data_IF_384006116257
#
_entry.id   IF_384006116257
#
_cell.length_a   1.000
_cell.length_b   1.000
_cell.length_c   1.000
_cell.angle_alpha   90.00
_cell.angle_beta   90.00
_cell.angle_gamma   90.00
#
_symmetry.space_group_name_H-M   'P 1'
#
loop_
_entity.id
_entity.type
_entity.pdbx_description
1 polymer ?
#
# COMPACT_ATOMS: atom_id res chain seq x y z
N UNK A 1 -31.15 34.82 -16.88
CA UNK A 1 -31.49 33.24 -17.09
C UNK A 1 -29.95 33.01 -15.93
N UNK A 2 -30.11 32.35 -14.58
CA UNK A 2 -29.09 31.78 -13.45
C UNK A 2 -28.77 30.37 -14.32
N UNK A 3 -27.66 29.83 -14.56
CA UNK A 3 -26.93 28.63 -14.42
C UNK A 3 -27.12 28.16 -13.08
N UNK A 4 -27.65 27.44 -12.31
CA UNK A 4 -27.57 26.79 -10.92
C UNK A 4 -26.80 25.22 -11.11
N UNK A 5 -25.62 25.33 -10.51
CA UNK A 5 -24.44 24.21 -10.94
C UNK A 5 -25.51 23.13 -10.03
N UNK A 6 -24.98 21.85 -10.88
CA UNK A 6 -25.36 20.56 -10.30
C UNK A 6 -24.43 19.97 -10.08
N UNK A 7 -23.89 19.97 -8.39
CA UNK A 7 -22.56 19.68 -8.07
C UNK A 7 -23.11 19.03 -6.53
N UNK A 8 -23.87 17.75 -6.55
CA UNK A 8 -23.88 17.14 -5.46
C UNK A 8 -24.93 15.78 -5.99
N UNK A 9 -24.66 14.64 -6.24
CA UNK A 9 -24.79 13.01 -6.68
C UNK A 9 -23.37 12.25 -6.80
N UNK A 10 -22.53 11.81 -5.91
CA UNK A 10 -21.54 10.95 -5.60
C UNK A 10 -21.37 10.35 -4.65
N UNK A 11 -22.13 10.33 -3.49
CA UNK A 11 -22.28 9.79 -2.29
C UNK A 11 -23.41 9.02 -2.00
N UNK A 12 -23.90 8.08 -2.65
CA UNK A 12 -24.69 7.05 -2.31
C UNK A 12 -24.88 5.63 -3.34
N UNK A 13 -23.60 5.17 -3.38
CA UNK A 13 -23.68 3.55 -3.77
C UNK A 13 -22.64 2.96 -3.45
N UNK A 14 -22.84 2.47 -2.33
CA UNK A 14 -21.93 1.58 -1.83
C UNK A 14 -22.60 1.29 -0.67
N UNK A 15 -24.02 1.03 -0.32
CA UNK A 15 -24.44 0.30 0.72
C UNK A 15 -25.54 -0.66 0.09
N UNK A 16 -25.72 -1.72 -1.09
CA UNK A 16 -26.54 -2.61 -0.76
C UNK A 16 -25.91 -3.46 -2.06
N UNK A 17 -24.71 -4.75 -0.95
CA UNK A 17 -24.57 -5.98 -0.75
C UNK A 17 -25.47 -6.21 0.38
N UNK A 18 -27.08 -6.69 0.24
CA UNK A 18 -27.79 -7.94 0.86
C UNK A 18 -27.05 -9.00 1.28
N UNK A 19 -26.52 -8.84 2.85
CA UNK A 19 -26.13 -9.88 3.26
C UNK A 19 -27.58 -10.21 4.12
N UNK A 20 -27.61 -11.45 3.10
CA UNK A 20 -28.75 -12.53 3.70
C UNK A 20 -28.09 -13.38 5.43
N UNK A 21 -29.09 -12.69 6.11
CA UNK A 21 -28.59 -13.58 7.49
C UNK A 21 -28.22 -14.77 7.49
N UNK A 22 -28.65 -15.46 6.36
CA UNK A 22 -28.17 -16.75 6.44
C UNK A 22 -26.86 -16.96 6.38
N UNK A 23 -26.08 -16.34 5.35
CA UNK A 23 -24.87 -16.82 4.72
C UNK A 23 -23.56 -16.35 5.57
N UNK A 24 -23.93 -15.56 7.17
CA UNK A 24 -23.22 -15.90 8.28
C UNK A 24 -23.37 -17.13 9.17
N UNK A 25 -24.91 -17.93 8.99
CA UNK A 25 -25.15 -19.12 9.68
C UNK A 25 -24.91 -20.57 9.19
N UNK A 26 -24.43 -20.25 8.56
CA UNK A 26 -23.72 -21.30 7.30
C UNK A 26 -22.52 -21.79 7.80
N UNK A 27 -21.78 -20.77 7.55
CA UNK A 27 -20.03 -20.76 7.74
C UNK A 27 -19.70 -20.97 9.73
N UNK A 28 -20.44 -21.00 9.78
CA UNK A 28 -19.97 -20.76 11.58
C UNK A 28 -20.55 -22.20 12.17
N UNK A 29 -19.43 -23.40 11.51
CA UNK A 29 -19.69 -24.56 12.27
C UNK A 29 -18.61 -24.63 13.52
N UNK A 30 -18.54 -24.01 14.76
CA UNK A 30 -18.21 -23.89 16.07
C UNK A 30 -19.42 -23.63 17.25
N UNK A 31 -18.62 -23.41 18.32
CA UNK A 31 -19.62 -22.41 19.08
C UNK A 31 -19.11 -20.94 19.00
N UNK A 32 -20.84 -20.02 18.42
CA UNK A 32 -20.39 -18.55 17.76
C UNK A 32 -19.46 -18.04 19.28
N UNK A 33 -18.47 -17.39 18.66
CA UNK A 33 -17.59 -16.26 19.87
C UNK A 33 -18.36 -15.31 20.19
N UNK A 34 -18.07 -14.77 21.74
CA UNK A 34 -18.94 -13.95 22.48
C UNK A 34 -19.65 -12.64 21.24
N UNK A 35 -20.05 -12.30 21.06
CA UNK A 35 -20.77 -11.41 20.09
C UNK A 35 -20.28 -9.46 20.71
N UNK A 36 -20.21 -9.67 22.16
CA UNK A 36 -19.61 -8.79 22.83
C UNK A 36 -17.80 -8.40 22.13
N UNK A 37 -17.45 -9.32 21.86
CA UNK A 37 -15.78 -9.92 21.50
C UNK A 37 -15.79 -9.64 20.16
N UNK A 38 -16.75 -10.26 19.52
CA UNK A 38 -16.32 -9.59 17.99
C UNK A 38 -17.09 -8.03 18.24
N UNK A 39 -18.10 -7.45 18.48
CA UNK A 39 -17.92 -6.24 18.38
C UNK A 39 -16.54 -5.16 18.76
N UNK A 40 -15.93 -6.26 20.13
CA UNK A 40 -14.90 -4.76 20.12
C UNK A 40 -13.77 -5.14 19.04
N UNK A 41 -13.65 -6.41 18.33
CA UNK A 41 -12.81 -6.75 17.47
C UNK A 41 -13.19 -5.63 16.46
N UNK A 42 -14.21 -6.14 15.89
CA UNK A 42 -14.64 -5.63 14.68
C UNK A 42 -14.46 -4.03 14.68
N UNK A 43 -14.99 -3.12 16.00
CA UNK A 43 -14.83 -1.40 16.08
C UNK A 43 -13.54 -1.25 16.08
N UNK A 44 -12.22 -1.54 17.01
CA UNK A 44 -11.06 -1.50 17.09
C UNK A 44 -10.78 -1.52 15.26
N UNK A 45 -11.05 -3.11 14.49
CA UNK A 45 -10.17 -2.88 13.35
C UNK A 45 -10.65 -1.76 12.35
N UNK A 46 -11.43 -1.20 12.38
CA UNK A 46 -12.56 0.11 11.66
C UNK A 46 -12.23 1.27 11.88
N UNK A 47 -11.53 1.63 13.68
CA UNK A 47 -10.99 2.83 13.96
C UNK A 47 -9.45 2.63 13.10
N UNK A 48 -8.65 1.21 13.38
CA UNK A 48 -7.67 1.05 12.25
C UNK A 48 -7.42 1.53 11.22
N UNK A 49 -8.33 1.13 10.18
CA UNK A 49 -8.36 1.28 9.02
C UNK A 49 -8.48 2.74 8.49
N UNK A 50 -9.83 3.74 9.34
CA UNK A 50 -9.43 4.91 9.37
C UNK A 50 -8.45 5.46 10.00
N UNK A 51 -7.80 5.34 10.84
CA UNK A 51 -6.07 5.75 11.03
C UNK A 51 -5.25 5.65 10.28
N UNK A 52 -5.22 4.54 9.52
CA UNK A 52 -4.41 3.85 8.91
C UNK A 52 -4.31 4.24 7.34
N UNK A 53 -5.26 4.69 6.93
CA UNK A 53 -5.62 5.00 5.64
C UNK A 53 -5.26 4.31 4.30
N UNK A 54 -4.98 2.94 4.72
CA UNK A 54 -4.93 2.01 3.67
C UNK A 54 -5.96 1.20 3.15
N UNK A 55 -5.72 0.61 2.17
CA UNK A 55 -6.97 -0.59 1.69
C UNK A 55 -7.15 -1.61 2.85
N UNK A 56 -8.48 -2.40 2.20
CA UNK A 56 -8.38 -3.47 2.83
C UNK A 56 -8.19 -4.69 1.31
N UNK A 57 -7.81 -5.84 1.75
CA UNK A 57 -8.06 -7.07 0.73
C UNK A 57 -8.29 -8.41 1.66
N UNK A 58 -9.61 -9.15 0.95
CA UNK A 58 -9.85 -10.30 1.80
C UNK A 58 -9.19 -11.05 1.10
N UNK A 59 -9.34 -12.57 1.70
CA UNK A 59 -8.30 -14.08 1.51
C UNK A 59 -8.82 -14.34 0.08
N UNK A 60 -9.82 -13.87 -1.03
CA UNK A 60 -10.36 -14.53 -1.90
C UNK A 60 -9.81 -13.79 -2.83
N UNK A 61 -9.72 -12.78 -2.75
CA UNK A 61 -9.23 -11.34 -3.85
C UNK A 61 -7.55 -11.65 -3.77
N UNK A 62 -6.64 -11.38 -2.17
CA UNK A 62 -5.62 -12.00 -1.99
C UNK A 62 -5.02 -12.98 -2.76
N UNK A 63 -5.58 -14.23 -2.62
CA UNK A 63 -5.28 -15.86 -3.20
C UNK A 63 -5.85 -15.35 -4.56
N UNK A 64 -6.98 -14.62 -5.21
CA UNK A 64 -6.34 -14.41 -6.61
C UNK A 64 -5.48 -13.49 -7.51
N UNK A 65 -5.13 -12.87 -6.54
CA UNK A 65 -3.66 -12.07 -6.83
C UNK A 65 -2.00 -12.85 -7.08
N UNK A 66 -2.27 -13.81 -5.72
CA UNK A 66 -1.48 -14.86 -5.63
C UNK A 66 -1.17 -15.89 -6.89
N UNK A 67 -2.47 -16.07 -7.67
CA UNK A 67 -2.60 -17.23 -8.08
C UNK A 67 -2.40 -16.76 -9.30
N UNK A 68 -2.49 -15.64 -9.83
CA UNK A 68 -2.66 -15.19 -11.04
C UNK A 68 -0.94 -14.60 -11.21
N UNK A 69 -0.16 -14.36 -10.34
CA UNK A 69 0.67 -14.17 -10.46
C UNK A 69 1.28 -12.43 -9.96
N UNK A 70 0.06 -11.77 -9.53
CA UNK A 70 0.15 -10.27 -9.56
C UNK A 70 1.54 -9.54 -8.83
N UNK A 71 2.25 -8.41 -9.51
CA UNK A 71 3.00 -7.68 -9.31
C UNK A 71 2.68 -7.04 -8.41
N UNK A 72 2.97 -7.55 -6.97
CA UNK A 72 2.90 -7.03 -5.24
C UNK A 72 4.37 -7.58 -4.93
N UNK A 73 4.14 -6.46 -3.17
CA UNK A 73 5.18 -7.20 -2.81
C UNK A 73 3.96 -7.85 -1.31
N UNK A 74 4.16 -8.78 -1.06
CA UNK A 74 3.80 -8.95 0.33
C UNK A 74 4.60 -9.37 1.56
N UNK A 75 4.18 -8.47 2.99
CA UNK A 75 5.02 -8.54 3.59
C UNK A 75 4.22 -9.24 4.83
N UNK A 76 4.55 -10.07 5.88
CA UNK A 76 4.18 -10.69 6.82
C UNK A 76 4.90 -9.83 8.04
N UNK A 77 4.34 -9.17 8.94
CA UNK A 77 4.67 -8.77 10.25
C UNK A 77 4.83 -9.51 11.44
N UNK A 78 4.79 -10.61 11.37
CA UNK A 78 4.94 -11.49 12.53
C UNK A 78 6.10 -12.03 13.09
N UNK A 79 6.52 -12.51 14.13
CA UNK A 79 8.08 -12.70 14.21
C UNK A 79 8.22 -14.12 13.98
N UNK A 80 9.78 -14.21 12.86
CA UNK A 80 10.47 -15.28 12.57
C UNK A 80 9.79 -16.51 12.93
N UNK A 81 10.49 -16.81 14.01
CA UNK A 81 11.14 -18.02 14.39
C UNK A 81 9.36 -18.82 15.23
N UNK A 82 8.57 -18.07 15.57
CA UNK A 82 7.62 -18.30 16.31
C UNK A 82 6.01 -18.49 15.22
N UNK A 83 6.57 -17.54 14.01
CA UNK A 83 5.10 -17.33 12.90
C UNK A 83 5.83 -17.72 11.20
N UNK A 84 6.50 -16.81 10.94
CA UNK A 84 6.43 -16.57 9.34
C UNK A 84 7.34 -18.05 8.90
N UNK A 85 8.37 -18.34 9.66
CA UNK A 85 8.92 -19.50 9.45
C UNK A 85 8.15 -21.12 9.15
N UNK A 86 7.38 -20.85 10.24
CA UNK A 86 6.35 -22.13 10.28
C UNK A 86 5.17 -22.22 8.97
N UNK A 87 4.93 -20.88 8.90
CA UNK A 87 4.02 -20.88 7.47
C UNK A 87 3.97 -19.38 7.24
N UNK A 88 3.98 -19.00 5.89
CA UNK A 88 3.46 -17.49 5.43
C UNK A 88 2.64 -17.52 4.03
N UNK A 89 2.45 -16.40 3.84
CA UNK A 89 1.28 -16.49 2.06
C UNK A 89 2.40 -16.47 1.63
N UNK A 90 2.46 -17.55 0.37
CA UNK A 90 3.70 -17.44 -0.56
C UNK A 90 4.32 -16.45 -1.07
N UNK A 91 5.37 -16.32 -1.04
CA UNK A 91 6.22 -15.03 -2.20
C UNK A 91 6.66 -14.07 -1.29
N UNK A 92 5.64 -14.01 0.53
CA UNK A 92 5.72 -13.05 1.88
C UNK A 92 6.78 -13.10 1.91
N UNK A 93 7.85 -11.41 1.98
CA UNK A 93 8.69 -11.34 3.07
C UNK A 93 8.40 -11.30 4.98
N UNK A 94 9.31 -11.31 5.35
CA UNK A 94 9.32 -11.12 6.95
C UNK A 94 9.96 -9.59 7.28
N UNK A 95 9.43 -8.81 7.69
CA UNK A 95 9.42 -7.63 8.42
C UNK A 95 8.76 -7.39 10.14
N UNK A 96 9.14 -7.60 10.89
CA UNK A 96 8.33 -7.65 12.18
C UNK A 96 7.97 -6.48 12.47
N UNK A 97 6.52 -6.04 13.23
CA UNK A 97 6.21 -4.77 13.54
C UNK A 97 5.68 -4.83 14.72
N UNK A 98 5.50 -4.04 16.08
CA UNK A 98 4.71 -4.37 17.22
C UNK A 98 3.21 -4.00 16.82
N UNK A 99 2.40 -4.32 18.36
CA UNK A 99 1.45 -4.43 18.53
C UNK A 99 0.96 -2.91 18.48
N UNK A 100 1.81 -1.93 18.62
CA UNK A 100 1.54 -0.61 19.27
C UNK A 100 2.92 0.25 18.38
N UNK A 101 2.24 1.33 17.84
CA UNK A 101 2.43 2.36 16.89
C UNK A 101 3.74 3.00 17.52
N UNK A 102 3.74 3.32 19.14
CA UNK A 102 4.32 3.96 20.00
C UNK A 102 5.67 2.69 20.37
N UNK A 103 5.53 1.99 19.74
CA UNK A 103 6.80 0.81 19.72
C UNK A 103 7.30 0.43 18.98
N UNK A 104 7.29 1.57 17.69
CA UNK A 104 7.65 0.82 16.26
C UNK A 104 9.10 1.74 16.40
N UNK A 105 10.03 1.16 16.65
CA UNK A 105 11.02 1.64 16.69
C UNK A 105 11.78 1.63 15.51
N UNK A 106 13.21 2.76 15.10
CA UNK A 106 13.93 3.26 13.81
C UNK A 106 14.82 2.13 13.53
N UNK A 107 15.30 1.23 13.83
CA UNK A 107 15.71 -0.08 13.52
C UNK A 107 14.91 -0.79 12.83
N UNK A 108 13.24 -0.91 13.50
CA UNK A 108 12.43 -1.99 12.61
C UNK A 108 11.53 -1.53 11.46
N UNK A 109 11.25 -0.20 11.19
CA UNK A 109 10.97 1.04 10.56
C UNK A 109 12.03 0.36 8.96
N UNK A 110 13.41 0.76 9.27
CA UNK A 110 14.86 1.00 8.58
C UNK A 110 14.63 -0.48 8.05
N UNK A 111 14.05 -1.76 8.92
CA UNK A 111 14.32 -3.08 7.86
C UNK A 111 13.59 -3.04 7.13
N UNK A 112 11.82 -2.84 7.78
CA UNK A 112 10.72 -2.96 6.74
C UNK A 112 11.06 -2.25 5.35
N UNK A 113 11.99 -1.04 5.60
CA UNK A 113 11.96 -0.01 4.60
C UNK A 113 13.08 -0.73 3.34
N UNK A 114 14.35 -1.89 4.25
CA UNK A 114 15.19 -1.70 3.35
C UNK A 114 14.56 -3.29 2.76
N UNK A 115 13.47 -4.28 3.44
CA UNK A 115 13.16 -5.30 2.59
C UNK A 115 12.64 -4.80 1.85
N UNK A 116 11.08 -3.19 1.47
CA UNK A 116 9.97 -3.51 0.79
C UNK A 116 10.79 -2.58 -0.85
N UNK A 117 12.01 -1.56 -0.06
CA UNK A 117 12.59 -0.79 -1.33
C UNK A 117 13.42 -1.22 -2.52
N UNK A 118 13.64 -2.58 -2.54
CA UNK A 118 14.86 -2.96 -3.67
C UNK A 118 13.24 -3.81 -4.97
N UNK A 119 12.45 -4.13 -3.71
CA UNK A 119 11.56 -4.82 -5.09
C UNK A 119 10.18 -3.81 -5.51
N UNK A 120 10.23 -2.82 -4.99
CA UNK A 120 9.28 -1.90 -5.72
C UNK A 120 9.36 -1.62 -7.47
N UNK A 121 8.30 -1.86 -7.54
CA UNK A 121 8.40 -0.75 -9.65
C UNK A 121 9.14 0.40 -9.84
N UNK A 122 9.37 0.28 -10.70
CA UNK A 122 10.55 1.56 -11.35
C UNK A 122 9.18 2.60 -12.53
N UNK A 123 9.55 3.52 -12.21
CA UNK A 123 8.50 4.75 -13.12
C UNK A 123 9.51 5.25 -13.61
N UNK A 124 9.54 6.10 -15.02
CA UNK A 124 10.29 6.71 -15.71
C UNK A 124 9.42 8.16 -15.11
N UNK A 125 10.09 8.79 -14.83
CA UNK A 125 9.99 11.06 -14.41
C UNK A 125 10.71 11.57 -15.60
N UNK A 126 9.71 12.65 -16.18
CA UNK A 126 10.74 13.67 -16.84
C UNK A 126 10.55 14.71 -15.96
N UNK A 127 11.62 15.33 -15.50
CA UNK A 127 12.40 16.79 -14.98
C UNK A 127 12.68 18.13 -15.83
N UNK A 128 11.58 19.03 -16.00
CA UNK A 128 11.86 19.91 -17.10
C UNK A 128 12.76 21.12 -16.33
N UNK A 129 13.47 21.61 -16.83
CA UNK A 129 14.39 22.36 -16.36
C UNK A 129 14.78 23.71 -17.53
N UNK A 130 15.13 24.45 -17.30
CA UNK A 130 15.39 25.63 -17.81
C UNK A 130 16.71 26.29 -17.92
N UNK A 131 17.20 26.61 -19.11
CA UNK A 131 19.33 26.94 -18.40
C UNK A 131 19.43 28.03 -19.84
N UNK A 132 19.88 28.94 -18.81
CA UNK A 132 20.15 29.85 -20.03
C UNK A 132 21.12 30.18 -20.88
N UNK A 133 20.52 30.26 -22.36
CA UNK A 133 21.08 30.62 -23.22
C UNK A 133 21.74 31.64 -23.82
N UNK A 134 22.57 32.05 -24.83
CA UNK A 134 22.91 33.48 -25.94
C UNK A 134 21.49 33.53 -26.55
N UNK A 135 21.52 34.58 -26.93
CA UNK A 135 20.21 35.30 -28.13
C UNK A 135 20.99 34.08 -29.20
N UNK A 136 21.44 34.24 -29.66
CA UNK A 136 22.00 33.36 -31.30
C UNK A 136 21.40 31.71 -31.05
N UNK A 137 21.57 30.85 -29.58
CA UNK A 137 21.34 29.97 -29.59
C UNK A 137 19.67 29.87 -29.11
N UNK A 138 19.03 30.90 -28.56
CA UNK A 138 17.21 30.77 -28.40
C UNK A 138 16.82 31.14 -29.50
N UNK A 139 17.65 31.61 -30.57
CA UNK A 139 16.46 32.10 -31.75
C UNK A 139 16.72 30.83 -33.06
N UNK A 140 17.31 29.55 -32.76
CA UNK A 140 17.18 28.32 -33.02
C UNK A 140 16.71 27.49 -32.75
N UNK A 141 16.41 27.61 -31.37
CA UNK A 141 15.21 26.69 -30.66
C UNK A 141 13.80 26.75 -31.35
N UNK A 142 13.25 25.69 -31.22
CA UNK A 142 11.43 25.49 -30.93
C UNK A 142 11.17 26.43 -30.67
N UNK A 143 9.81 27.20 -30.30
CA UNK A 143 8.86 27.94 -29.93
C UNK A 143 8.68 27.44 -28.70
N UNK A 144 8.54 25.93 -28.65
CA UNK A 144 7.86 25.10 -27.73
C UNK A 144 9.31 24.68 -26.45
N UNK A 145 10.79 24.99 -26.88
CA UNK A 145 11.77 24.81 -26.32
C UNK A 145 12.34 25.77 -25.53
N UNK A 146 12.00 26.84 -25.96
CA UNK A 146 12.08 28.44 -25.45
C UNK A 146 11.56 28.93 -24.57
N UNK A 147 12.05 30.23 -23.96
CA UNK A 147 11.20 31.26 -23.10
C UNK A 147 11.99 32.58 -22.67
N UNK A 148 11.76 33.77 -22.55
CA UNK A 148 12.20 34.61 -21.98
C UNK A 148 11.86 35.03 -20.52
N UNK A 149 12.67 35.66 -19.94
CA UNK A 149 12.41 36.48 -18.46
C UNK A 149 13.37 37.96 -18.89
N UNK A 150 12.00 38.61 -18.29
CA UNK A 150 12.83 39.99 -18.39
C UNK A 150 12.67 40.72 -16.90
N UNK A 151 13.98 41.47 -16.51
CA UNK A 151 14.23 41.84 -15.44
C UNK A 151 14.79 43.10 -15.34
N UNK A 152 14.23 44.21 -15.19
CA UNK A 152 14.67 45.61 -15.35
C UNK A 152 14.59 45.58 -17.12
N UNK A 153 15.79 46.37 -17.28
CA UNK A 153 16.27 46.53 -18.40
C UNK A 153 16.96 45.04 -19.45
N UNK A 154 16.92 44.27 -18.52
CA UNK A 154 17.57 42.67 -19.66
C UNK A 154 16.66 41.81 -19.37
N UNK A 155 16.62 41.32 -20.80
CA UNK A 155 16.31 40.00 -21.66
C UNK A 155 17.30 38.84 -21.50
N UNK A 156 16.50 37.80 -20.51
CA UNK A 156 17.68 36.50 -20.40
C UNK A 156 16.50 35.75 -21.40
N UNK A 157 17.48 34.84 -21.58
CA UNK A 157 16.75 33.58 -22.99
C UNK A 157 17.22 32.39 -21.99
N UNK A 158 16.37 31.19 -22.42
CA UNK A 158 16.40 29.95 -22.04
C UNK A 158 15.99 28.78 -22.86
N UNK A 159 16.41 27.40 -22.46
CA UNK A 159 16.08 26.73 -23.32
C UNK A 159 15.78 25.74 -22.43
N UNK A 160 14.35 24.81 -22.97
CA UNK A 160 13.71 23.72 -22.12
C UNK A 160 15.14 22.23 -22.09
N UNK A 161 15.11 21.75 -21.03
CA UNK A 161 15.47 20.63 -21.36
C UNK A 161 14.92 19.71 -20.06
N UNK A 162 14.62 18.67 -20.72
CA UNK A 162 14.25 17.26 -20.40
C UNK A 162 14.82 16.57 -19.98
N UNK A 163 15.38 15.80 -18.46
CA UNK A 163 15.41 15.04 -18.09
C UNK A 163 14.91 13.72 -17.86
N UNK A 164 15.55 12.45 -18.05
CA UNK A 164 14.36 11.43 -17.45
C UNK A 164 14.90 10.71 -16.41
N UNK A 165 14.46 10.31 -15.18
CA UNK A 165 14.95 9.84 -14.45
C UNK A 165 14.32 8.36 -14.31
N UNK A 166 15.03 7.40 -14.08
CA UNK A 166 13.81 6.12 -13.32
C UNK A 166 13.97 6.28 -11.75
N UNK A 167 13.26 6.16 -10.92
CA UNK A 167 12.81 6.41 -9.64
C UNK A 167 11.76 5.15 -9.17
N UNK A 168 11.74 4.80 -8.21
CA UNK A 168 11.15 3.80 -7.75
C UNK A 168 9.44 4.02 -7.63
N UNK A 169 8.74 2.98 -8.05
CA UNK A 169 7.15 3.61 -7.90
C UNK A 169 6.64 3.37 -6.94
N UNK A 170 6.15 4.70 -6.02
CA UNK A 170 4.86 4.08 -4.65
C UNK A 170 4.10 3.85 -4.75
N UNK A 171 4.08 3.82 -6.15
CA UNK A 171 2.31 3.32 -6.28
C UNK A 171 1.97 1.48 -6.50
N UNK A 172 3.68 0.90 -6.33
CA UNK A 172 3.40 -0.37 -5.83
C UNK A 172 3.14 -1.01 -5.60
N UNK A 173 1.90 -1.96 -5.42
CA UNK A 173 1.26 -2.63 -4.60
C UNK A 173 1.92 -3.86 -3.70
N UNK A 174 1.47 -3.55 -2.28
CA UNK A 174 2.24 -3.48 -1.09
C UNK A 174 0.96 -3.85 -0.12
N UNK A 175 1.29 -5.16 -0.36
CA UNK A 175 -0.22 -6.16 1.09
C UNK A 175 0.78 -6.72 2.16
N UNK A 176 -0.47 -5.84 3.15
CA UNK A 176 0.72 -6.73 4.85
C UNK A 176 -0.11 -6.95 5.26
N UNK A 177 0.02 -8.32 6.35
CA UNK A 177 -0.52 -8.82 7.60
C UNK A 177 -0.03 -9.10 8.40
N UNK A 178 -0.70 -9.84 9.53
CA UNK A 178 0.00 -10.57 10.46
C UNK A 178 -1.06 -12.11 10.88
N UNK A 179 -1.25 -11.93 12.44
CA UNK A 179 -1.71 -13.62 12.75
C UNK A 179 -2.61 -13.53 12.16
N UNK A 180 -4.03 -12.37 12.84
CA UNK A 180 -5.44 -12.58 12.54
C UNK A 180 -5.85 -11.58 12.84
N UNK A 181 -7.52 -11.16 12.50
CA UNK A 181 -8.01 -9.68 12.18
C UNK A 181 -7.61 -8.83 14.10
N UNK A 182 -7.52 -9.50 14.86
CA UNK A 182 -7.26 -8.46 16.16
C UNK A 182 -6.22 -8.74 16.13
N UNK A 183 -4.62 -8.65 15.13
CA UNK A 183 -3.61 -8.32 15.48
C UNK A 183 -3.33 -7.10 14.94
N UNK A 184 -2.39 -6.21 15.44
CA UNK A 184 -2.39 -4.55 15.64
C UNK A 184 -1.08 -4.51 14.12
N UNK A 185 -0.08 -5.70 14.66
CA UNK A 185 1.10 -5.19 13.92
C UNK A 185 0.95 -5.04 12.16
N UNK A 186 0.13 -5.40 11.52
CA UNK A 186 -0.48 -5.19 10.03
C UNK A 186 -0.56 -4.27 10.50
N UNK A 187 -1.65 -3.47 10.86
CA UNK A 187 -1.92 -2.11 11.02
C UNK A 187 -0.89 -0.70 10.96
N UNK A 188 0.43 -1.37 12.15
CA UNK A 188 1.35 -0.25 12.35
C UNK A 188 2.53 -0.36 10.98
N UNK A 189 2.78 -1.43 10.72
CA UNK A 189 3.44 -1.35 9.16
C UNK A 189 2.15 -0.82 8.39
N UNK A 190 1.51 -1.39 7.83
CA UNK A 190 0.57 -0.58 6.60
C UNK A 190 0.68 1.04 6.81
N UNK A 191 0.04 1.40 7.70
CA UNK A 191 0.41 2.88 8.59
C UNK A 191 1.60 3.82 8.04
N UNK A 192 2.58 2.90 8.87
CA UNK A 192 3.62 3.16 8.54
C UNK A 192 4.33 3.73 7.03
N UNK A 193 3.86 2.72 5.85
CA UNK A 193 4.46 2.74 4.61
C UNK A 193 3.71 3.74 4.18
N UNK A 194 2.20 4.15 4.06
CA UNK A 194 1.40 5.20 4.24
C UNK A 194 1.94 6.73 3.98
N UNK A 195 2.56 6.62 5.60
CA UNK A 195 2.91 7.81 6.00
C UNK A 195 4.42 7.90 5.29
N UNK A 196 4.63 6.96 4.91
CA UNK A 196 6.27 7.23 3.99
C UNK A 196 5.67 7.17 2.17
N UNK A 197 4.63 7.48 1.84
CA UNK A 197 4.22 8.43 1.28
C UNK A 197 3.83 7.16 -0.45
N UNK A 198 3.95 5.78 -0.17
CA UNK A 198 2.92 4.96 -0.54
C UNK A 198 1.83 5.01 -0.79
N UNK A 199 0.93 4.62 -1.98
CA UNK A 199 -0.34 4.83 -2.45
C UNK A 199 -1.02 3.84 -2.43
N UNK A 200 -0.80 2.52 -2.49
CA UNK A 200 -1.38 1.61 -3.10
C UNK A 200 -0.63 0.23 -2.04
N UNK A 201 -0.78 0.76 -0.73
CA UNK A 201 -0.91 -0.45 0.47
C UNK A 201 -2.07 -0.70 1.00
N UNK A 202 -2.40 -1.96 1.35
CA UNK A 202 -3.23 -2.99 1.51
C UNK A 202 -2.91 -3.96 2.65
N UNK A 203 -3.94 -3.79 4.06
CA UNK A 203 -3.77 -4.58 4.68
C UNK A 203 -4.74 -5.79 4.71
N UNK A 204 -4.04 -7.00 4.84
CA UNK A 204 -4.93 -8.27 4.44
C UNK A 204 -5.21 -8.28 6.53
N UNK A 205 -6.59 -8.00 6.58
CA UNK A 205 -7.27 -8.85 8.29
C UNK A 205 -7.34 -9.56 8.79
N UNK A 206 -7.73 -10.64 7.42
CA UNK A 206 -7.56 -12.09 8.16
C UNK A 206 -6.36 -12.99 8.52
N UNK A 207 -5.16 -12.27 8.15
CA UNK A 207 -3.84 -12.38 8.34
C UNK A 207 -3.63 -14.00 7.80
N UNK A 208 -2.68 -14.56 8.08
CA UNK A 208 -2.45 -16.26 7.87
C UNK A 208 -2.86 -17.02 8.83
N UNK A 209 -4.11 -16.59 9.74
CA UNK A 209 -4.81 -17.75 9.98
C UNK A 209 -6.21 -18.11 8.77
N UNK A 210 -7.23 -16.94 8.90
CA UNK A 210 -7.55 -17.12 7.57
C UNK A 210 -7.45 -17.30 6.41
N UNK A 211 -6.10 -17.11 6.38
CA UNK A 211 -5.26 -17.90 4.80
C UNK A 211 -5.44 -19.26 4.50
N UNK A 212 -5.02 -20.07 5.95
CA UNK A 212 -5.08 -21.24 6.68
C UNK A 212 -6.54 -21.91 6.65
N UNK A 213 -7.40 -21.12 6.99
CA UNK A 213 -8.67 -21.30 6.79
C UNK A 213 -9.24 -21.92 6.12
N UNK A 214 -9.61 -21.28 4.63
CA UNK A 214 -9.69 -21.25 3.35
C UNK A 214 -8.71 -22.14 2.86
N UNK A 215 -7.83 -22.94 3.36
CA UNK A 215 -7.47 -24.05 2.91
C UNK A 215 -6.73 -23.61 1.39
N UNK A 216 -5.69 -22.50 1.92
CA UNK A 216 -4.83 -22.01 0.93
C UNK A 216 -3.54 -22.50 1.17
N UNK A 217 -2.59 -22.59 0.47
CA UNK A 217 -0.82 -22.96 0.54
C UNK A 217 -0.36 -22.28 0.97
N UNK A 218 0.94 -22.90 1.61
CA UNK A 218 1.65 -21.71 2.64
C UNK A 218 2.96 -22.48 1.93
N UNK A 219 4.01 -21.20 2.39
CA UNK A 219 5.22 -21.31 2.51
C UNK A 219 6.28 -21.52 3.79
N UNK A 220 7.05 -21.97 3.51
CA UNK A 220 7.95 -22.27 4.87
C UNK A 220 9.46 -21.78 4.96
N UNK A 221 9.90 -21.39 6.10
CA UNK A 221 11.26 -21.36 5.81
C UNK A 221 12.19 -22.76 6.29
N UNK A 222 12.67 -23.66 5.49
CA UNK A 222 13.31 -24.90 5.60
C UNK A 222 14.38 -24.78 6.64
N UNK A 223 14.58 -25.07 7.75
CA UNK A 223 15.62 -25.26 8.47
C UNK A 223 16.19 -26.20 8.15
N UNK A 224 17.84 -26.04 7.88
CA UNK A 224 18.85 -27.07 7.57
C UNK A 224 18.44 -28.17 8.27
N UNK A 225 18.63 -29.14 7.72
CA UNK A 225 19.05 -30.64 8.49
C UNK A 225 20.61 -30.64 9.65
N UNK A 226 20.33 -30.68 10.24
CA UNK A 226 21.01 -30.50 11.51
C UNK A 226 22.07 -31.58 11.48
#
# INVERSE_FOLDING_TARGET
MKKRNVLALALALVMSVGMSSSVFAATWSGSAPKENDVEKVTYHFMDEVKSGKYKLVDTKDLKNWVDKGDKMIIVDTMPAASSYNKQHVPGAINSVAPMHEEEYTSAEKADLMKQVKPLLSKKTVKKTTWTKVSKKTYKKLKKSNRKTKKSKKKVYYYKKVVKKYVVADKNTKIVVYCGHIGCARSHVAAAYLVKQGYTNVYRYGGGISAWVDAGNAVDKVETPAA
#
